data_IF_219346894785
#
_entry.id   IF_219346894785
#
_cell.length_a   1.000
_cell.length_b   1.000
_cell.length_c   1.000
_cell.angle_alpha   90.00
_cell.angle_beta   90.00
_cell.angle_gamma   90.00
#
_symmetry.space_group_name_H-M   'P 1'
#
loop_
_entity.id
_entity.type
_entity.pdbx_description
1 polymer ?
#
# COMPACT_ATOMS: atom_id res chain seq x y z
N UNK A 1 4.61 2.78 -27.70
CA UNK A 1 6.10 2.76 -26.83
C UNK A 1 5.74 2.11 -25.48
N UNK A 2 5.98 0.60 -25.36
CA UNK A 2 6.26 -0.41 -24.17
C UNK A 2 7.23 0.40 -23.12
N UNK A 3 6.99 0.93 -21.85
CA UNK A 3 8.02 1.60 -20.93
C UNK A 3 8.57 -0.01 -20.59
N UNK A 4 10.01 -0.10 -21.00
CA UNK A 4 10.33 -0.92 -20.29
C UNK A 4 11.13 -0.84 -18.78
N UNK A 5 10.03 -1.78 -17.93
CA UNK A 5 9.78 -1.54 -16.37
C UNK A 5 10.48 -2.51 -15.56
N UNK A 6 10.21 -3.94 -17.17
CA UNK A 6 10.74 -5.52 -16.86
C UNK A 6 11.55 -5.44 -15.78
N UNK A 7 12.77 -4.53 -16.28
CA UNK A 7 14.42 -4.35 -15.37
C UNK A 7 14.32 -3.39 -14.00
N UNK A 8 12.83 -2.70 -13.94
CA UNK A 8 13.15 -1.78 -12.90
C UNK A 8 13.17 -2.66 -11.41
N UNK A 9 12.05 -3.23 -10.95
CA UNK A 9 12.26 -3.94 -10.04
C UNK A 9 11.86 -5.58 -9.46
N UNK A 10 12.58 -6.35 -9.14
CA UNK A 10 12.37 -7.59 -9.02
C UNK A 10 10.90 -8.55 -8.42
N UNK A 11 9.60 -7.54 -8.76
CA UNK A 11 8.31 -7.97 -8.55
C UNK A 11 7.89 -7.87 -10.21
N UNK A 12 8.43 -7.74 -10.96
CA UNK A 12 8.07 -7.24 -12.54
C UNK A 12 8.51 -8.44 -13.09
N UNK A 13 9.35 -9.27 -12.58
CA UNK A 13 9.52 -10.76 -13.18
C UNK A 13 9.31 -11.44 -12.85
N UNK A 14 8.47 -11.55 -11.65
CA UNK A 14 7.56 -12.74 -11.38
C UNK A 14 6.16 -12.93 -12.00
N UNK A 15 6.29 -14.57 -12.37
CA UNK A 15 5.45 -15.32 -13.31
C UNK A 15 4.13 -15.87 -13.06
N UNK A 16 4.14 -16.25 -11.93
CA UNK A 16 3.34 -16.85 -10.39
C UNK A 16 2.85 -16.35 -9.89
N UNK A 17 1.52 -16.74 -9.62
CA UNK A 17 0.87 -16.06 -8.38
C UNK A 17 1.51 -16.99 -7.14
N UNK A 18 2.48 -17.98 -6.83
CA UNK A 18 3.24 -18.26 -5.70
C UNK A 18 3.94 -17.32 -5.55
N UNK A 19 5.10 -16.89 -6.43
CA UNK A 19 6.07 -16.20 -6.74
C UNK A 19 5.90 -14.84 -6.41
N UNK A 20 4.81 -14.23 -6.91
CA UNK A 20 4.12 -12.94 -5.91
C UNK A 20 3.73 -12.92 -4.81
N UNK A 21 3.00 -13.97 -4.52
CA UNK A 21 2.83 -14.05 -3.08
C UNK A 21 4.05 -14.41 -1.86
N UNK A 22 4.74 -15.33 -2.55
CA UNK A 22 6.03 -15.07 -1.06
C UNK A 22 6.85 -13.85 -1.41
N UNK A 23 7.13 -13.24 -2.89
CA UNK A 23 7.45 -11.53 -2.51
C UNK A 23 6.98 -11.01 -1.55
N UNK A 24 5.36 -11.09 -1.38
CA UNK A 24 4.68 -10.12 -0.47
C UNK A 24 5.11 -10.29 1.13
N UNK A 25 4.74 -11.69 1.12
CA UNK A 25 5.11 -12.46 2.11
C UNK A 25 6.53 -12.12 3.31
N UNK A 26 7.54 -12.31 2.23
CA UNK A 26 8.65 -11.51 2.55
C UNK A 26 9.41 -10.40 2.57
N UNK A 27 8.45 -9.29 2.11
CA UNK A 27 8.45 -7.99 2.10
C UNK A 27 7.95 -7.47 3.87
N UNK A 28 6.58 -7.93 3.97
CA UNK A 28 5.86 -7.72 4.98
C UNK A 28 6.62 -8.14 6.60
N UNK A 29 7.94 -9.28 6.13
CA UNK A 29 8.54 -9.70 7.42
C UNK A 29 9.17 -8.88 8.63
N UNK A 30 8.89 -9.17 9.73
CA UNK A 30 9.58 -8.27 10.65
C UNK A 30 9.04 -6.91 10.19
N UNK A 31 7.82 -6.62 10.31
CA UNK A 31 7.24 -5.12 9.80
C UNK A 31 8.24 -4.17 8.81
N UNK A 32 8.39 -4.88 8.18
CA UNK A 32 9.36 -3.87 7.46
C UNK A 32 8.65 -3.53 5.97
N UNK A 33 7.56 -3.84 5.83
CA UNK A 33 6.55 -2.79 4.88
C UNK A 33 6.10 -1.76 5.36
N UNK A 34 6.05 -1.76 6.82
CA UNK A 34 5.31 -0.30 7.49
C UNK A 34 6.94 0.48 7.64
N UNK A 35 7.97 -0.20 7.84
CA UNK A 35 9.05 0.93 7.92
C UNK A 35 9.47 1.61 6.56
N UNK A 36 9.60 0.76 5.72
CA UNK A 36 9.60 1.20 4.09
C UNK A 36 8.93 2.14 3.81
N UNK A 37 7.38 2.07 4.25
CA UNK A 37 6.48 3.42 4.05
C UNK A 37 6.87 4.75 4.34
N UNK A 38 7.02 4.66 6.04
CA UNK A 38 7.54 5.32 6.31
C UNK A 38 9.56 6.04 5.99
N UNK A 39 9.83 5.51 5.69
CA UNK A 39 11.41 5.41 5.08
C UNK A 39 11.32 6.26 3.51
N UNK A 40 10.57 6.20 3.23
CA UNK A 40 10.02 6.59 1.56
C UNK A 40 8.78 7.65 1.79
N UNK A 41 8.70 8.09 3.54
CA UNK A 41 7.47 9.37 3.41
C UNK A 41 6.09 9.03 2.65
N UNK A 42 5.80 8.10 2.50
CA UNK A 42 4.53 7.80 1.86
C UNK A 42 3.51 8.34 2.58
N UNK A 43 3.01 9.13 2.14
CA UNK A 43 2.05 10.53 2.78
C UNK A 43 0.74 9.86 2.83
N UNK A 44 0.00 9.34 1.25
CA UNK A 44 -1.03 8.83 0.78
C UNK A 44 -1.80 8.70 2.42
N UNK A 45 -1.39 7.54 3.30
CA UNK A 45 -2.92 7.43 4.42
C UNK A 45 -3.27 8.51 4.95
N UNK A 46 -1.88 9.38 5.53
CA UNK A 46 -2.40 10.73 6.27
C UNK A 46 -3.31 11.66 5.24
N UNK A 47 -2.73 11.78 4.53
CA UNK A 47 -3.21 12.85 3.28
C UNK A 47 -5.26 12.66 3.61
N UNK A 48 -5.03 11.26 2.83
CA UNK A 48 -6.39 10.67 2.44
C UNK A 48 -7.44 10.62 4.31
N UNK A 49 -6.58 10.53 4.99
CA UNK A 49 -7.71 10.95 6.16
C UNK A 49 -8.06 12.67 6.88
N UNK A 50 -7.04 13.58 6.15
CA UNK A 50 -7.19 14.62 6.60
C UNK A 50 -8.40 15.13 5.72
N UNK A 51 -8.34 14.89 4.34
CA UNK A 51 -9.55 15.31 3.59
C UNK A 51 -10.88 14.62 3.78
N UNK A 52 -10.62 13.41 3.88
CA UNK A 52 -11.83 12.43 4.71
C UNK A 52 -12.42 13.18 6.10
N UNK A 53 -11.66 13.71 6.89
CA UNK A 53 -11.73 14.32 8.31
C UNK A 53 -12.95 15.83 7.79
N UNK A 54 -12.20 16.52 6.63
CA UNK A 54 -12.66 17.67 6.26
C UNK A 54 -13.83 17.61 5.76
N UNK A 55 -14.47 16.65 4.75
CA UNK A 55 -15.49 16.40 3.72
C UNK A 55 -16.40 15.21 4.47
N UNK A 56 -15.92 14.27 4.89
CA UNK A 56 -17.01 13.10 5.33
C UNK A 56 -17.76 13.70 6.66
N UNK A 57 -18.70 14.78 6.91
CA UNK A 57 -18.77 15.59 8.36
C UNK A 57 -20.03 14.32 8.65
N UNK A 58 -20.24 13.17 8.40
CA UNK A 58 -21.68 12.83 9.07
C UNK A 58 -20.20 11.14 9.58
N UNK A 59 -20.11 10.97 10.41
CA UNK A 59 -19.54 10.23 11.45
C UNK A 59 -19.94 8.62 11.65
N UNK A 60 -21.37 8.56 11.14
CA UNK A 60 -22.09 7.05 11.06
C UNK A 60 -21.79 6.66 9.52
N UNK A 61 -20.98 7.72 8.54
CA UNK A 61 -21.23 7.37 7.05
C UNK A 61 -20.02 5.90 7.13
N UNK A 62 -20.50 4.82 6.54
CA UNK A 62 -19.75 3.21 5.64
C UNK A 62 -18.62 3.58 5.09
N UNK A 63 -17.43 3.16 5.60
CA UNK A 63 -15.89 2.99 4.79
C UNK A 63 -15.57 2.53 4.18
N UNK A 64 -15.10 1.51 2.91
CA UNK A 64 -14.65 0.78 2.29
C UNK A 64 -13.41 1.26 1.64
N UNK A 65 -12.41 0.69 2.82
CA UNK A 65 -11.06 0.87 1.85
C UNK A 65 -10.43 -0.86 1.53
N UNK A 66 -10.53 -0.72 0.31
CA UNK A 66 -10.37 -1.81 -0.47
C UNK A 66 -9.06 -1.65 -1.05
N UNK A 67 -8.37 -2.79 -1.03
CA UNK A 67 -6.76 -3.21 -1.24
C UNK A 67 -5.86 -2.27 0.10
N UNK A 68 -6.63 -2.29 1.49
CA UNK A 68 -5.77 -1.65 2.48
C UNK A 68 -4.55 -1.42 3.14
N UNK A 69 -4.23 -2.74 2.64
CA UNK A 69 -3.15 -3.46 2.99
C UNK A 69 -2.65 -3.75 4.50
N UNK A 70 -2.02 -3.04 4.81
CA UNK A 70 -1.86 -2.95 6.49
C UNK A 70 -2.49 -2.22 6.86
N UNK A 71 -3.42 -1.49 6.64
CA UNK A 71 -4.48 -0.24 7.11
C UNK A 71 -3.95 0.44 7.98
N UNK A 72 -2.59 1.21 7.04
CA UNK A 72 -2.26 2.47 7.30
C UNK A 72 -3.14 4.00 7.31
N UNK A 73 -4.86 3.59 6.71
CA UNK A 73 -5.41 4.48 6.46
C UNK A 73 -6.12 4.83 7.81
N UNK A 74 -6.80 3.99 8.60
CA UNK A 74 -7.20 3.44 9.76
C UNK A 74 -6.60 3.77 11.03
N UNK A 75 -5.25 4.13 11.11
CA UNK A 75 -4.77 4.35 12.22
C UNK A 75 -4.42 5.69 12.65
#
# INVERSE_FOLDING_TARGET
>A
MKKDVDNKLDIYKLTTSEELLKYYQDWTKKNKYNQDMVSWKYTAPQETVLVLKKYALNSKCKILDAGCGTGLVGI
#
